data_IF_711070846144
#
_entry.id   IF_711070846144
#
_cell.length_a   1.000
_cell.length_b   1.000
_cell.length_c   1.000
_cell.angle_alpha   90.00
_cell.angle_beta   90.00
_cell.angle_gamma   90.00
#
_symmetry.space_group_name_H-M   'P 1'
#
loop_
_entity.id
_entity.type
_entity.pdbx_description
1 polymer ?
#
# COMPACT_ATOMS: atom_id res chain seq x y z
N UNK A 1 -21.93 6.36 5.32
CA UNK A 1 -22.34 4.51 4.59
C UNK A 1 -20.73 4.52 3.21
N UNK A 2 -20.10 5.29 3.13
CA UNK A 2 -19.29 5.05 2.46
C UNK A 2 -17.85 4.83 2.61
N UNK A 3 -17.62 5.59 3.97
CA UNK A 3 -16.43 5.47 5.40
C UNK A 3 -16.53 3.82 5.77
N UNK A 4 -17.87 3.24 6.31
CA UNK A 4 -18.01 2.25 6.61
C UNK A 4 -17.51 0.96 5.75
N UNK A 5 -18.23 1.25 4.20
CA UNK A 5 -17.28 0.28 3.31
C UNK A 5 -15.60 0.38 2.95
N UNK A 6 -15.65 1.28 3.01
CA UNK A 6 -14.20 1.62 3.02
C UNK A 6 -12.95 0.93 4.21
N UNK A 7 -13.78 0.80 5.13
CA UNK A 7 -13.41 0.36 6.37
C UNK A 7 -13.00 -1.21 6.17
N UNK A 8 -14.01 -1.65 5.87
CA UNK A 8 -13.84 -2.97 5.61
C UNK A 8 -13.23 -3.56 4.23
N UNK A 9 -13.12 -2.94 3.28
CA UNK A 9 -12.57 -3.22 1.73
C UNK A 9 -10.57 -2.76 2.46
N UNK A 10 -10.04 -1.91 3.39
CA UNK A 10 -9.20 -1.90 4.02
C UNK A 10 -8.87 -2.98 4.56
N UNK A 11 -9.02 -3.70 5.62
CA UNK A 11 -9.51 -4.77 6.14
C UNK A 11 -9.51 -6.39 5.13
N UNK A 12 -10.30 -6.51 4.31
CA UNK A 12 -9.99 -7.50 3.24
C UNK A 12 -8.78 -7.11 2.90
N UNK A 13 -8.16 -6.17 2.11
CA UNK A 13 -7.00 -6.33 1.49
C UNK A 13 -5.62 -6.51 2.11
N UNK A 14 -5.84 -5.73 3.34
CA UNK A 14 -4.59 -5.71 4.43
C UNK A 14 -4.57 -7.56 4.72
N UNK A 15 -5.51 -7.96 5.21
CA UNK A 15 -5.55 -8.99 6.00
C UNK A 15 -5.52 -10.12 5.23
N UNK A 16 -6.46 -10.19 3.74
CA UNK A 16 -6.68 -11.01 2.93
C UNK A 16 -5.66 -11.51 2.15
N UNK A 17 -4.88 -9.92 1.60
CA UNK A 17 -4.36 -9.93 0.52
C UNK A 17 -2.96 -10.04 0.17
N UNK A 18 -2.67 -8.78 1.26
CA UNK A 18 -1.13 -8.22 1.13
C UNK A 18 -0.18 -9.14 2.25
N UNK A 19 -0.78 -9.79 3.07
CA UNK A 19 -0.33 -10.63 3.82
C UNK A 19 0.26 -12.26 3.17
N UNK A 20 -0.71 -12.41 2.06
CA UNK A 20 -0.66 -13.79 1.30
C UNK A 20 0.17 -13.27 0.18
N UNK A 21 0.64 -12.09 -0.30
CA UNK A 21 1.36 -11.65 -1.25
C UNK A 21 0.55 -11.70 -2.45
N UNK A 22 -0.75 -11.53 -2.59
CA UNK A 22 -1.81 -10.92 -3.35
C UNK A 22 -1.96 -9.92 -3.79
N UNK A 23 -1.02 -9.68 -4.15
CA UNK A 23 -0.67 -7.73 -4.42
C UNK A 23 -1.83 -7.27 -6.26
N UNK A 24 -2.41 -8.29 -6.95
CA UNK A 24 -3.34 -8.08 -7.85
C UNK A 24 -4.43 -7.82 -7.13
N UNK A 25 -5.18 -8.42 -6.30
CA UNK A 25 -6.40 -8.47 -5.49
C UNK A 25 -6.34 -7.08 -4.76
N UNK A 26 -5.36 -7.07 -4.09
CA UNK A 26 -5.22 -6.01 -3.26
C UNK A 26 -5.48 -4.87 -3.75
N UNK A 27 -4.18 -4.51 -4.93
CA UNK A 27 -4.35 -3.40 -5.68
C UNK A 27 -6.03 -2.92 -6.54
N UNK A 28 -6.53 -3.84 -6.77
CA UNK A 28 -8.22 -3.79 -7.11
C UNK A 28 -8.88 -3.08 -5.68
N UNK A 29 -8.63 -3.63 -5.00
CA UNK A 29 -9.61 -3.34 -3.47
C UNK A 29 -9.08 -1.94 -2.81
N UNK A 30 -7.73 -1.78 -3.25
CA UNK A 30 -7.54 -0.50 -3.27
C UNK A 30 -7.94 0.70 -3.52
N UNK A 31 -7.82 0.70 -4.96
CA UNK A 31 -8.44 1.71 -5.96
C UNK A 31 -10.00 1.51 -6.11
N UNK A 32 -10.71 0.33 -4.97
CA UNK A 32 -12.31 0.48 -4.92
C UNK A 32 -12.43 1.53 -3.72
N UNK A 33 -11.79 2.09 -2.91
CA UNK A 33 -11.76 2.89 -1.13
C UNK A 33 -11.90 3.98 -1.97
N UNK A 34 -12.84 4.53 -1.45
CA UNK A 34 -13.05 6.21 -2.38
C UNK A 34 -12.63 7.13 -0.82
N UNK A 35 -12.19 6.80 0.03
CA UNK A 35 -11.05 7.45 1.70
C UNK A 35 -9.84 6.34 1.71
N UNK A 36 -9.11 6.73 1.09
CA UNK A 36 -7.29 6.07 1.61
C UNK A 36 -6.84 6.80 2.89
N UNK A 37 -6.57 6.10 3.60
CA UNK A 37 -5.97 6.44 4.63
C UNK A 37 -4.59 6.30 4.86
N UNK A 38 -3.44 7.37 5.04
CA UNK A 38 -2.15 7.08 5.47
C UNK A 38 -1.48 5.21 5.74
N UNK A 39 -2.40 4.50 6.48
CA UNK A 39 -2.79 3.54 7.01
C UNK A 39 -2.71 2.05 5.97
N UNK A 40 -3.53 2.97 4.90
CA UNK A 40 -3.67 1.74 3.61
C UNK A 40 -2.71 2.16 2.98
N UNK A 41 -2.39 3.07 2.57
CA UNK A 41 -0.87 3.42 1.56
C UNK A 41 0.04 2.58 1.80
N UNK A 42 0.42 2.97 3.30
CA UNK A 42 1.51 2.26 3.73
C UNK A 42 1.75 1.03 3.53
N UNK A 43 0.24 -0.03 3.87
CA UNK A 43 0.63 -1.44 3.81
C UNK A 43 0.35 -1.61 2.37
N UNK A 44 0.18 -0.98 1.78
CA UNK A 44 0.16 -1.16 0.10
C UNK A 44 1.60 -1.11 -0.36
N UNK A 45 2.39 -0.35 -0.21
CA UNK A 45 3.82 0.24 -0.56
C UNK A 45 4.62 -0.82 0.20
N UNK A 46 4.31 -1.18 1.42
CA UNK A 46 4.83 -2.65 1.89
C UNK A 46 4.52 -3.74 1.25
N UNK A 47 3.57 -3.92 0.82
CA UNK A 47 3.16 -5.38 0.55
C UNK A 47 3.87 -5.43 -0.94
N UNK A 48 4.07 -4.13 -2.02
CA UNK A 48 4.99 -4.24 -2.62
C UNK A 48 6.49 -4.29 -2.64
N UNK A 49 6.75 -3.80 -1.62
CA UNK A 49 7.87 -3.71 -1.01
C UNK A 49 8.66 -5.63 -1.10
N UNK A 50 7.71 -5.81 0.45
CA UNK A 50 8.25 -7.29 0.57
C UNK A 50 8.20 -7.97 -0.24
N UNK A 51 7.49 -7.99 -1.49
CA UNK A 51 7.12 -9.01 -2.64
C UNK A 51 8.04 -8.34 -3.89
N UNK A 52 8.79 -8.08 -3.50
CA UNK A 52 10.32 -7.36 -4.75
C UNK A 52 9.90 -6.51 -5.60
N UNK A 53 8.74 -5.76 -5.60
CA UNK A 53 7.95 -5.11 -6.78
C UNK A 53 8.47 -3.59 -5.92
N UNK A 54 9.71 -3.14 -6.54
CA UNK A 54 9.86 -2.07 -5.75
C UNK A 54 9.57 -0.72 -6.71
N UNK A 55 8.93 -0.90 -8.19
CA UNK A 55 8.71 0.40 -9.08
C UNK A 55 7.07 0.22 -8.79
N UNK A 56 6.79 -0.40 -7.89
CA UNK A 56 5.13 -0.08 -7.94
C UNK A 56 4.97 0.45 -6.56
N UNK A 57 6.05 0.09 -5.61
CA UNK A 57 6.06 0.89 -4.16
C UNK A 57 6.39 2.12 -4.36
N UNK A 58 7.14 2.46 -5.06
CA UNK A 58 7.67 3.82 -5.53
C UNK A 58 6.81 4.71 -6.47
N UNK A 59 5.84 3.76 -7.41
CA UNK A 59 4.66 4.24 -8.15
C UNK A 59 3.44 4.63 -7.56
N UNK A 60 3.24 3.96 -6.18
CA UNK A 60 2.19 4.07 -5.07
C UNK A 60 2.41 5.48 -4.20
N UNK A 61 4.04 5.77 -3.72
CA UNK A 61 4.23 6.40 -3.10
C UNK A 61 4.27 8.32 -3.47
N UNK A 62 4.80 7.62 -4.70
CA UNK A 62 4.22 9.25 -5.15
C UNK A 62 2.86 9.04 -6.16
N UNK A 63 2.19 8.54 -5.64
CA UNK A 63 0.46 9.04 -6.02
C UNK A 63 -0.07 9.28 -4.86
N UNK A 64 0.32 9.22 -3.54
CA UNK A 64 -0.01 9.07 -2.47
C UNK A 64 0.64 10.73 -2.22
N UNK A 65 1.78 11.20 -2.73
CA UNK A 65 2.43 12.34 -2.40
C UNK A 65 1.03 13.75 -2.95
N UNK A 66 0.62 13.01 -3.73
CA UNK A 66 -0.54 14.09 -4.67
C UNK A 66 -1.81 13.90 -3.78
N UNK A 67 -2.00 12.94 -2.39
CA UNK A 67 -3.34 12.90 -2.14
C UNK A 67 -3.17 13.16 -0.59
N UNK A 68 -1.93 12.51 0.03
CA UNK A 68 -1.83 12.87 1.48
C UNK A 68 0.04 12.92 1.61
N UNK A 69 0.11 13.75 3.02
CA UNK A 69 1.40 13.36 3.37
C UNK A 69 1.54 12.46 3.96
N UNK A 70 3.12 11.98 3.41
CA UNK A 70 3.79 10.81 4.30
C UNK A 70 4.25 10.38 6.03
N UNK A 71 3.96 9.95 6.53
CA UNK A 71 4.50 9.30 7.50
C UNK A 71 6.11 8.86 7.65
N UNK A 72 6.30 8.64 9.04
CA UNK A 72 7.60 8.07 9.21
C UNK A 72 8.26 6.49 8.44
N UNK A 73 6.45 5.86 8.72
CA UNK A 73 6.37 4.35 8.16
C UNK A 73 6.31 4.62 6.61
N UNK A 74 6.04 5.25 6.44
CA UNK A 74 5.93 5.51 4.90
C UNK A 74 7.49 5.57 4.56
N UNK A 75 8.05 6.12 5.01
CA UNK A 75 9.60 6.57 4.50
C UNK A 75 10.18 5.36 4.58
N UNK A 76 10.52 4.17 5.76
CA UNK A 76 10.86 3.52 6.23
C UNK A 76 10.60 1.62 4.82
N UNK A 77 9.35 2.01 4.53
CA UNK A 77 8.54 1.20 3.65
C UNK A 77 9.52 1.35 2.23
N UNK A 78 9.75 2.58 1.69
CA UNK A 78 10.52 2.94 0.98
C UNK A 78 11.69 2.60 0.74
N UNK A 79 12.96 2.77 2.19
CA UNK A 79 13.65 2.72 2.03
C UNK A 79 14.11 1.06 2.10
N UNK A 80 13.26 -0.02 2.77
CA UNK A 80 12.95 -1.04 2.60
C UNK A 80 12.94 -1.68 1.07
N UNK A 81 12.27 -1.22 0.54
CA UNK A 81 11.80 -1.50 -1.06
C UNK A 81 13.49 -1.37 -1.56
N UNK A 82 13.92 -0.20 -1.58
CA UNK A 82 15.42 0.21 -2.05
C UNK A 82 16.34 -1.11 -1.73
N UNK A 83 16.83 -1.11 -0.62
CA UNK A 83 17.66 -2.00 -0.06
C UNK A 83 17.51 -3.37 -0.64
N UNK A 84 16.58 -3.59 -1.12
CA UNK A 84 15.56 -5.47 -2.09
C UNK A 84 16.75 -5.17 -3.61
N UNK A 85 17.06 -3.84 -3.98
CA UNK A 85 17.42 -3.81 -5.22
C UNK A 85 19.50 -4.30 -4.90
N UNK A 86 20.15 -4.65 -4.00
CA UNK A 86 21.22 -4.28 -3.56
C UNK A 86 21.74 -5.74 -3.08
N UNK A 87 21.35 -6.92 -4.30
CA UNK A 87 21.32 -8.55 -4.16
C UNK A 87 22.28 -8.70 -5.33
#
# INVERSE_FOLDING_TARGET
MTEVKDGVIYYVMKDGYVKSGDMTSSRRLFNEMRFRTVASWNDMINGYALNGDVSAALDLFLAMLREVKPDEVTILAVLSACNHIAV
#
